data_IF_269557870165
#
_entry.id   IF_269557870165
#
_cell.length_a   1.000
_cell.length_b   1.000
_cell.length_c   1.000
_cell.angle_alpha   90.00
_cell.angle_beta   90.00
_cell.angle_gamma   90.00
#
_symmetry.space_group_name_H-M   'P 1'
#
loop_
_entity.id
_entity.type
_entity.pdbx_description
1 polymer ?
#
# COMPACT_ATOMS: atom_id res chain seq x y z
N UNK A 1 9.54 12.80 3.75
CA UNK A 1 8.93 11.64 4.34
C UNK A 1 9.56 10.35 4.14
N UNK A 2 9.50 8.98 4.60
CA UNK A 2 10.35 7.95 3.87
C UNK A 2 9.43 7.34 2.23
N UNK A 3 8.13 7.85 2.44
CA UNK A 3 7.59 7.56 1.26
C UNK A 3 8.03 8.12 -0.43
N UNK A 4 8.81 9.78 -0.12
CA UNK A 4 9.06 10.41 -0.87
C UNK A 4 10.49 10.32 -1.34
N UNK A 5 11.38 9.25 -0.14
CA UNK A 5 12.54 9.26 -0.47
C UNK A 5 12.85 7.67 -1.57
N UNK A 6 11.60 7.09 -1.96
CA UNK A 6 11.86 5.44 -2.00
C UNK A 6 11.11 5.64 -3.23
N UNK A 7 9.85 6.66 -3.56
CA UNK A 7 8.89 6.48 -4.64
C UNK A 7 9.80 8.08 -6.03
N UNK A 8 10.11 7.20 -7.09
CA UNK A 8 10.66 8.11 -8.15
C UNK A 8 9.89 8.88 -9.08
N UNK A 9 8.50 8.22 -8.97
CA UNK A 9 7.65 8.98 -9.60
C UNK A 9 6.43 10.00 -9.33
N UNK A 10 5.74 11.26 -9.94
CA UNK A 10 5.24 11.64 -9.29
C UNK A 10 3.59 10.49 -8.38
N UNK A 11 3.32 11.41 -7.27
CA UNK A 11 2.47 10.60 -6.90
C UNK A 11 0.96 10.93 -6.79
N UNK A 12 -0.56 10.60 -6.65
CA UNK A 12 -1.70 11.35 -6.79
C UNK A 12 -1.81 11.43 -5.23
N UNK A 13 -2.67 12.51 -4.21
CA UNK A 13 -2.79 12.57 -2.71
C UNK A 13 -3.38 11.40 -2.46
N UNK A 14 -4.34 10.82 -3.18
CA UNK A 14 -4.86 9.56 -3.02
C UNK A 14 -4.08 8.28 -2.37
N UNK A 15 -2.88 8.56 -3.88
CA UNK A 15 -1.42 7.27 -3.28
C UNK A 15 -0.48 7.69 -2.43
N UNK A 16 -0.10 9.38 -2.19
CA UNK A 16 0.49 9.71 -0.76
C UNK A 16 -0.18 9.26 0.52
N UNK A 17 -1.12 9.41 0.59
CA UNK A 17 -1.80 9.15 1.51
C UNK A 17 -2.02 7.52 2.24
N UNK A 18 -2.16 6.75 1.12
CA UNK A 18 -2.46 5.11 1.00
C UNK A 18 -0.97 4.69 1.36
N UNK A 19 0.05 5.07 0.30
CA UNK A 19 1.65 4.40 1.30
C UNK A 19 2.03 5.13 1.91
N UNK A 20 1.32 6.10 2.48
CA UNK A 20 2.07 6.82 4.19
C UNK A 20 1.36 5.49 4.95
N UNK A 21 0.40 5.48 5.22
CA UNK A 21 -0.80 4.69 6.41
C UNK A 21 -0.02 3.36 6.09
N UNK A 22 0.47 2.93 4.73
CA UNK A 22 0.88 1.65 4.83
C UNK A 22 2.49 1.49 5.22
N UNK A 23 3.34 2.72 5.69
CA UNK A 23 4.96 3.05 5.50
C UNK A 23 4.62 2.99 7.36
N UNK A 24 3.53 3.46 7.46
CA UNK A 24 3.05 3.52 9.34
C UNK A 24 3.13 2.19 9.68
N UNK A 25 2.12 1.29 9.11
CA UNK A 25 1.84 0.36 9.73
C UNK A 25 2.92 -1.28 8.94
N UNK A 26 3.56 -0.55 8.06
CA UNK A 26 4.37 -2.53 7.47
C UNK A 26 5.90 -1.86 7.79
N UNK A 27 6.18 -0.97 7.71
CA UNK A 27 7.67 0.04 8.30
C UNK A 27 8.17 0.39 6.66
N UNK A 28 9.06 1.19 6.58
CA UNK A 28 9.78 1.82 5.46
C UNK A 28 10.61 0.38 4.72
N UNK A 29 11.12 -0.32 5.53
CA UNK A 29 12.03 -1.59 4.94
C UNK A 29 11.25 -2.21 4.05
N UNK A 30 9.72 -2.79 4.27
CA UNK A 30 8.61 -3.38 3.67
C UNK A 30 8.32 -2.68 2.79
N UNK A 31 7.96 -1.21 2.40
CA UNK A 31 7.64 -0.54 1.75
C UNK A 31 8.69 -0.57 0.23
N UNK A 32 10.36 -0.47 0.92
CA UNK A 32 11.21 -0.24 -0.35
C UNK A 32 11.35 -1.26 -1.25
N UNK A 33 11.03 -2.72 -0.56
CA UNK A 33 11.38 -4.28 -0.86
C UNK A 33 10.30 -4.91 -1.83
N UNK A 34 8.84 -3.91 -1.62
CA UNK A 34 7.92 -4.88 -1.99
C UNK A 34 7.50 -4.33 -3.56
N UNK A 35 6.98 -5.32 -4.11
CA UNK A 35 6.27 -5.31 -5.54
C UNK A 35 5.71 -4.10 -5.74
N UNK A 36 5.13 -3.57 -4.65
CA UNK A 36 4.22 -2.28 -4.93
C UNK A 36 5.03 -0.98 -5.16
N UNK A 37 6.16 -0.93 -4.68
CA UNK A 37 7.31 0.27 -4.89
C UNK A 37 7.62 -0.21 -6.64
N UNK A 38 7.99 -1.46 -6.57
CA UNK A 38 8.50 -1.57 -8.27
C UNK A 38 7.63 -1.48 -9.05
N UNK A 39 6.19 -1.77 -8.95
CA UNK A 39 5.51 -1.42 -9.72
C UNK A 39 5.28 -0.02 -10.21
N UNK A 40 4.71 0.67 -9.22
CA UNK A 40 5.20 2.04 -9.07
C UNK A 40 5.89 2.70 -9.62
N UNK A 41 7.31 2.69 -9.74
CA UNK A 41 8.38 3.08 -10.00
C UNK A 41 8.56 2.93 -11.33
N UNK A 42 7.75 1.99 -11.76
CA UNK A 42 7.57 1.57 -13.42
C UNK A 42 7.01 2.06 -13.87
N UNK A 43 5.79 2.67 -13.26
CA UNK A 43 4.58 3.40 -13.73
C UNK A 43 3.62 2.86 -13.90
N UNK A 44 3.67 2.07 -12.99
CA UNK A 44 1.80 1.29 -12.57
C UNK A 44 1.29 0.88 -11.46
N UNK A 45 0.71 2.84 -11.60
CA UNK A 45 0.21 3.15 -10.15
C UNK A 45 -1.10 2.16 -10.03
N UNK A 46 -1.93 1.42 -10.86
CA UNK A 46 -3.20 0.81 -10.83
C UNK A 46 -2.56 -0.38 -9.83
N UNK A 47 -1.77 -0.98 -10.09
CA UNK A 47 -0.82 -2.33 -9.97
C UNK A 47 -0.39 -2.18 -8.79
N UNK A 48 0.52 -0.97 -8.41
CA UNK A 48 0.86 -0.86 -7.28
C UNK A 48 -0.19 -0.18 -6.34
N UNK A 49 -1.27 0.22 -6.01
CA UNK A 49 -2.48 0.21 -5.69
C UNK A 49 -3.36 -1.07 -5.20
N UNK A 50 -3.09 -1.73 -6.38
CA UNK A 50 -3.68 -3.32 -6.38
C UNK A 50 -2.73 -3.81 -5.22
N UNK A 51 -1.28 -4.53 -5.03
CA UNK A 51 -0.50 -4.65 -4.35
C UNK A 51 -0.89 -4.88 -2.60
N UNK A 52 -1.56 -3.69 -2.70
CA UNK A 52 -2.33 -3.54 -1.01
C UNK A 52 -2.84 -4.31 -0.54
N UNK A 53 -3.83 -4.71 -1.28
CA UNK A 53 -4.32 -5.96 -0.47
C UNK A 53 -3.76 -7.46 -0.32
N UNK A 54 -2.30 -7.39 -0.60
CA UNK A 54 -1.54 -8.73 -0.22
C UNK A 54 -0.86 -8.52 0.66
N UNK A 55 -0.66 -7.35 1.95
CA UNK A 55 -0.08 -7.13 3.37
C UNK A 55 -1.87 -7.10 4.36
N UNK A 56 -2.40 -7.89 3.98
CA UNK A 56 -3.44 -8.55 4.80
C UNK A 56 -3.25 -9.38 6.21
N UNK A 57 -2.30 -10.13 6.15
CA UNK A 57 -1.64 -11.26 6.33
C UNK A 57 -0.68 -10.75 7.86
N UNK A 58 -0.96 -11.65 8.74
CA UNK A 58 -0.08 -10.92 10.17
C UNK A 58 0.21 -13.00 10.29
N UNK A 59 1.38 -13.10 11.12
CA UNK A 59 2.01 -14.48 11.70
C UNK A 59 1.28 -14.88 13.09
N UNK A 60 0.16 -16.03 13.02
CA UNK A 60 -0.66 -16.37 13.71
C UNK A 60 0.34 -17.52 13.81
N UNK A 61 0.64 -17.79 15.16
CA UNK A 61 1.13 -19.70 15.59
C UNK A 61 1.84 -20.31 14.65
N UNK A 62 2.96 -19.13 13.65
CA UNK A 62 4.01 -19.76 12.60
C UNK A 62 3.54 -19.81 11.67
N UNK A 63 2.24 -19.36 11.34
CA UNK A 63 1.50 -19.60 9.82
C UNK A 63 0.99 -17.87 9.31
N UNK A 64 1.34 -17.78 8.25
CA UNK A 64 0.92 -16.56 7.69
C UNK A 64 -1.08 -16.55 7.72
N UNK A 65 -1.40 -16.08 8.27
CA UNK A 65 -2.80 -15.91 8.28
C UNK A 65 -3.68 -14.25 7.97
N UNK A 66 -4.63 -14.40 7.09
CA UNK A 66 -5.11 -13.26 6.87
C UNK A 66 -6.01 -12.54 7.56
N UNK A 67 -6.07 -11.37 8.34
CA UNK A 67 -6.59 -10.77 8.97
C UNK A 67 -7.83 -10.36 8.66
N UNK A 68 -8.95 -10.28 8.92
CA UNK A 68 -10.53 -9.80 8.63
C UNK A 68 -10.18 -8.36 8.82
N UNK A 69 -9.16 -7.84 10.07
CA UNK A 69 -9.54 -6.20 10.11
C UNK A 69 -8.35 -5.91 9.65
N UNK A 70 -7.65 -6.97 9.02
CA UNK A 70 -6.49 -6.09 7.97
C UNK A 70 -6.93 -5.59 6.80
N UNK A 71 -7.45 -6.94 6.06
CA UNK A 71 -8.15 -7.02 4.39
C UNK A 71 -8.94 -6.08 4.17
N UNK A 72 -10.23 -5.64 5.43
CA UNK A 72 -10.76 -4.89 5.75
C UNK A 72 -10.13 -3.09 5.23
N UNK A 73 -8.67 -2.98 5.99
CA UNK A 73 -8.37 -1.66 5.75
C UNK A 73 -7.70 -1.45 4.58
N UNK A 74 -6.90 -2.75 3.94
CA UNK A 74 -6.33 -2.53 2.69
C UNK A 74 -7.03 -2.55 1.49
N UNK A 75 -8.51 -3.01 1.65
CA UNK A 75 -9.87 -2.62 0.95
C UNK A 75 -9.58 -1.27 0.49
N UNK A 76 -9.95 -0.43 1.79
CA UNK A 76 -10.32 0.81 2.30
C UNK A 76 -8.67 1.75 1.39
N UNK A 77 -7.50 1.76 1.94
CA UNK A 77 -6.87 2.11 1.51
C UNK A 77 -6.37 1.58 -0.10
N UNK A 78 -6.93 0.98 -0.90
CA UNK A 78 -6.58 0.48 -2.07
C UNK A 78 -7.72 1.36 -3.00
N UNK A 79 -8.96 1.26 -2.56
CA UNK A 79 -9.89 2.67 -3.03
C UNK A 79 -9.05 3.83 -3.01
N UNK A 80 -9.16 4.63 -1.91
CA UNK A 80 -8.38 6.04 -1.76
C UNK A 80 -7.15 5.72 -2.63
N UNK A 81 -6.32 4.76 -2.94
CA UNK A 81 -4.96 4.97 -3.74
C UNK A 81 -5.72 5.30 -5.52
N UNK A 82 -6.63 4.75 -5.53
CA UNK A 82 -6.74 4.50 -7.02
C UNK A 82 -7.80 5.92 -7.00
N UNK A 83 -8.18 6.73 -6.45
CA UNK A 83 -8.80 7.55 -6.11
C UNK A 83 -10.27 7.68 -5.97
N UNK A 84 -11.12 6.59 -6.15
CA UNK A 84 -12.45 5.81 -5.94
C UNK A 84 -13.26 6.71 -4.71
N UNK A 85 -11.98 7.01 -3.67
CA UNK A 85 -12.45 7.61 -1.97
C UNK A 85 -13.14 8.82 -2.01
N UNK A 86 -12.58 9.51 -3.10
CA UNK A 86 -12.71 11.19 -3.11
C UNK A 86 -13.67 11.64 -3.89
N UNK A 87 -14.18 10.93 -4.66
CA UNK A 87 -16.04 11.51 -5.26
C UNK A 87 -16.96 11.06 -4.41
N UNK A 88 -17.12 12.19 -3.41
CA UNK A 88 -18.74 12.07 -2.94
C UNK A 88 -18.68 13.38 -1.71
#
# INVERSE_FOLDING_TARGET
>A
MAVTRIVKVPLSPGEKLAYTDFVFNEGSGNFASSTLVRKLNAGDHAGACNELSRWDKAEVEGEAVALAGLTKRRAAERLVCLGDAAAR
#
